data_IF_665615332431
#
_entry.id   IF_665615332431
#
_cell.length_a   1.000
_cell.length_b   1.000
_cell.length_c   1.000
_cell.angle_alpha   90.00
_cell.angle_beta   90.00
_cell.angle_gamma   90.00
#
_symmetry.space_group_name_H-M   'P 1'
#
loop_
_entity.id
_entity.type
_entity.pdbx_description
1 polymer ?
#
# COMPACT_ATOMS: atom_id res chain seq x y z
N UNK A 1 17.96 8.78 -16.04
CA UNK A 1 16.41 9.23 -15.99
C UNK A 1 15.67 9.00 -14.84
N UNK A 2 15.93 8.12 -13.76
CA UNK A 2 15.02 7.09 -13.15
C UNK A 2 14.49 8.26 -11.72
N UNK A 3 15.89 8.26 -11.80
CA UNK A 3 16.02 9.18 -10.11
C UNK A 3 15.09 10.85 -10.38
N UNK A 4 15.14 11.21 -12.07
CA UNK A 4 14.02 12.12 -11.73
C UNK A 4 12.86 12.12 -12.03
N UNK A 5 12.09 11.08 -11.96
CA UNK A 5 10.49 10.27 -12.49
C UNK A 5 10.29 9.64 -11.17
N UNK A 6 11.68 9.44 -10.03
CA UNK A 6 10.55 8.55 -8.94
C UNK A 6 10.24 9.74 -8.14
N UNK A 7 9.32 9.28 -7.54
CA UNK A 7 8.26 10.27 -6.22
C UNK A 7 8.15 9.70 -4.76
N UNK A 8 8.55 8.43 -4.60
CA UNK A 8 8.53 7.60 -3.61
C UNK A 8 9.57 7.91 -2.78
N UNK A 9 10.41 9.24 -2.40
CA UNK A 9 11.11 9.81 -1.52
C UNK A 9 10.39 10.17 -0.65
N UNK A 10 9.41 11.35 -1.59
CA UNK A 10 7.78 12.28 -0.77
C UNK A 10 6.95 11.82 -1.18
N UNK A 11 6.40 10.42 -1.78
CA UNK A 11 4.93 10.11 -1.55
C UNK A 11 4.60 9.42 -0.65
N UNK A 12 5.86 8.53 0.05
CA UNK A 12 6.12 7.88 0.94
C UNK A 12 5.12 9.07 2.66
N UNK A 13 4.65 9.85 2.16
CA UNK A 13 3.72 11.12 2.96
C UNK A 13 2.12 10.35 2.65
N UNK A 14 1.82 9.96 1.79
CA UNK A 14 0.71 9.12 1.33
C UNK A 14 0.66 8.17 1.54
N UNK A 15 0.97 7.02 1.97
CA UNK A 15 1.19 5.67 2.24
C UNK A 15 -0.16 5.36 3.61
N UNK A 16 -0.55 6.38 4.56
CA UNK A 16 -1.54 5.89 5.18
C UNK A 16 -2.94 6.36 4.54
N UNK A 17 -2.82 7.46 3.34
CA UNK A 17 -4.17 7.05 2.39
C UNK A 17 -4.24 6.27 1.26
N UNK A 18 -3.05 5.92 1.08
CA UNK A 18 -3.46 4.96 -0.05
C UNK A 18 -3.92 3.73 0.46
N UNK A 19 -2.56 3.41 1.54
CA UNK A 19 -3.36 1.95 2.65
C UNK A 19 -5.03 2.12 2.60
N UNK A 20 -5.87 3.10 3.19
CA UNK A 20 -6.38 3.58 3.64
C UNK A 20 -7.88 3.07 1.87
N UNK A 21 -7.38 3.64 1.15
CA UNK A 21 -8.08 3.54 -0.23
C UNK A 21 -8.11 1.88 -0.58
N UNK A 22 -7.11 1.43 -0.76
CA UNK A 22 -6.55 0.05 -1.17
C UNK A 22 -7.68 -1.02 -0.25
N UNK A 23 -7.44 -0.58 1.36
CA UNK A 23 -8.73 -1.40 1.74
C UNK A 23 -9.76 -1.19 1.71
N UNK A 24 -10.64 -0.28 1.48
CA UNK A 24 -11.64 -0.09 0.86
C UNK A 24 -11.68 -0.19 -0.23
N UNK A 25 -11.26 -0.24 -1.86
CA UNK A 25 -11.01 -1.40 -2.67
C UNK A 25 -11.13 -2.70 -2.29
N UNK A 26 -10.58 -3.19 -1.43
CA UNK A 26 -10.51 -4.33 -1.36
C UNK A 26 -11.97 -5.20 -1.05
N UNK A 27 -12.19 -4.42 -0.23
CA UNK A 27 -13.75 -4.26 0.75
C UNK A 27 -14.74 -4.30 -0.43
N UNK A 28 -15.13 -3.51 -1.21
CA UNK A 28 -15.76 -3.30 -2.81
C UNK A 28 -15.65 -4.36 -3.68
N UNK A 29 -14.38 -5.33 -3.79
CA UNK A 29 -14.26 -6.45 -4.70
C UNK A 29 -14.78 -7.53 -4.07
N UNK A 30 -14.61 -7.65 -2.69
CA UNK A 30 -15.60 -8.40 -1.73
C UNK A 30 -16.89 -8.32 -1.81
N UNK A 31 -17.64 -7.31 -2.03
CA UNK A 31 -19.02 -7.14 -1.95
C UNK A 31 -19.25 -7.58 -3.63
N UNK A 32 -18.74 -7.79 -4.44
CA UNK A 32 -19.00 -8.25 -5.97
C UNK A 32 -18.28 -9.83 -6.01
N UNK A 33 -18.12 -10.43 -4.96
CA UNK A 33 -17.95 -11.45 -4.97
C UNK A 33 -16.77 -12.06 -5.66
N UNK A 34 -15.49 -10.87 -6.07
CA UNK A 34 -14.05 -11.32 -6.90
C UNK A 34 -13.05 -11.46 -5.89
N UNK A 35 -13.40 -10.82 -4.37
CA UNK A 35 -12.64 -11.95 -3.13
C UNK A 35 -13.63 -12.53 -2.27
N UNK A 36 -13.20 -13.63 -1.95
CA UNK A 36 -13.59 -14.19 -0.63
C UNK A 36 -13.86 -13.62 0.55
N UNK A 37 -14.10 -13.99 1.65
CA UNK A 37 -13.86 -13.46 3.19
C UNK A 37 -12.64 -13.92 3.72
N UNK A 38 -11.83 -14.88 2.94
CA UNK A 38 -10.26 -15.16 3.56
C UNK A 38 -9.60 -13.96 2.89
N UNK A 39 -9.48 -13.55 1.75
CA UNK A 39 -8.57 -13.34 0.73
C UNK A 39 -8.87 -11.94 1.37
N UNK A 40 -9.74 -11.50 1.50
CA UNK A 40 -10.15 -9.87 2.12
C UNK A 40 -9.50 -9.83 3.82
N UNK A 41 -9.63 -10.77 4.10
CA UNK A 41 -9.03 -10.59 5.90
C UNK A 41 -7.51 -10.84 5.31
N UNK A 42 -7.12 -11.35 4.82
CA UNK A 42 -5.41 -11.79 4.36
C UNK A 42 -4.66 -10.51 3.70
N UNK A 43 -5.20 -9.65 2.75
CA UNK A 43 -5.04 -8.79 2.28
C UNK A 43 -5.09 -7.43 3.38
N UNK A 44 -6.25 -7.34 3.94
CA UNK A 44 -6.41 -6.98 4.90
C UNK A 44 -5.51 -6.38 5.97
N UNK A 45 -5.03 -7.63 6.41
CA UNK A 45 -3.96 -8.06 7.42
C UNK A 45 -2.37 -7.63 6.74
N UNK A 46 -2.38 -8.27 5.41
CA UNK A 46 -1.05 -7.68 4.96
C UNK A 46 -0.94 -6.38 4.13
N UNK A 47 -1.99 -5.23 4.18
CA UNK A 47 -2.10 -4.14 3.87
C UNK A 47 -1.57 -3.34 5.73
N UNK A 48 -2.00 -4.07 6.29
CA UNK A 48 -1.74 -3.44 7.78
C UNK A 48 -0.41 -3.71 7.98
N UNK A 49 0.48 -4.90 7.74
CA UNK A 49 2.05 -4.78 7.66
C UNK A 49 2.75 -3.88 6.55
N UNK A 50 2.47 -3.61 5.78
CA UNK A 50 2.74 -2.63 5.07
C UNK A 50 2.50 -1.12 5.62
N UNK A 51 1.75 -0.47 5.92
CA UNK A 51 1.81 0.35 6.43
C UNK A 51 2.43 0.22 7.74
N UNK A 52 3.07 -1.21 8.59
CA UNK A 52 3.91 -0.59 9.77
C UNK A 52 5.13 -0.67 9.54
N UNK A 53 5.53 -2.17 8.47
CA UNK A 53 6.67 -1.73 7.77
C UNK A 53 7.51 -0.44 7.01
N UNK A 54 6.19 0.68 6.07
CA UNK A 54 6.88 1.54 5.19
C UNK A 54 6.88 2.74 6.25
N UNK A 55 5.79 2.63 7.17
CA UNK A 55 5.73 4.26 8.43
C UNK A 55 7.17 3.89 9.12
N UNK A 56 8.45 3.13 9.13
CA UNK A 56 9.22 3.26 10.25
C UNK A 56 10.35 4.29 9.63
N UNK A 57 10.42 5.45 10.21
CA UNK A 57 11.95 6.14 9.92
C UNK A 57 12.69 6.14 9.34
N UNK A 58 13.22 4.55 10.07
CA UNK A 58 14.61 3.87 9.04
C UNK A 58 14.40 2.96 7.70
N UNK A 59 13.03 2.75 7.25
CA UNK A 59 12.40 1.96 6.55
C UNK A 59 13.18 2.80 4.82
N UNK A 60 14.30 1.92 4.10
CA UNK A 60 14.98 1.93 3.00
C UNK A 60 13.93 1.86 1.78
N UNK A 61 13.56 2.80 0.96
CA UNK A 61 12.49 2.84 -0.02
C UNK A 61 13.42 2.88 -1.08
N UNK A 62 13.70 2.34 -1.95
CA UNK A 62 14.97 2.19 -3.34
C UNK A 62 14.13 2.98 -4.28
N UNK A 63 14.67 4.20 -5.47
CA UNK A 63 13.99 5.23 -6.13
C UNK A 63 13.45 3.85 -7.36
N UNK A 64 14.00 2.64 -7.52
CA UNK A 64 13.84 1.83 -8.67
C UNK A 64 12.02 1.35 -8.01
N UNK A 65 11.28 1.58 -6.58
CA UNK A 65 9.90 1.17 -6.27
C UNK A 65 9.03 2.50 -6.78
N UNK A 66 9.63 3.47 -7.56
CA UNK A 66 9.23 4.41 -8.71
C UNK A 66 7.71 5.29 -7.36
N UNK A 67 6.96 5.29 -6.56
CA UNK A 67 6.29 5.71 -5.70
C UNK A 67 5.90 5.31 -4.84
#
# INVERSE_FOLDING_TARGET
MERFNASIGFDRRLLEVDIAGSKAYAKALHRTDLLDAAELAEITVGLEAVLQEFSAPDCLLPDALED
#
